data_IF_597767387891
#
_entry.id   IF_597767387891
#
_cell.length_a   1.000
_cell.length_b   1.000
_cell.length_c   1.000
_cell.angle_alpha   90.00
_cell.angle_beta   90.00
_cell.angle_gamma   90.00
#
_symmetry.space_group_name_H-M   'P 1'
#
loop_
_entity.id
_entity.type
_entity.pdbx_description
1 polymer ?
#
# COMPACT_ATOMS: atom_id res chain seq x y z
N UNK A 1 -21.38 16.02 1.26
CA UNK A 1 -21.31 14.66 1.48
C UNK A 1 -19.68 13.94 1.75
N UNK A 2 -19.67 13.38 2.71
CA UNK A 2 -18.71 13.10 3.23
C UNK A 2 -17.28 12.98 2.41
N UNK A 3 -16.23 13.80 3.06
CA UNK A 3 -14.82 13.64 2.66
C UNK A 3 -14.42 12.05 2.24
N UNK A 4 -14.44 11.61 1.68
CA UNK A 4 -13.41 9.79 1.38
C UNK A 4 -11.89 10.41 2.25
N UNK A 5 -11.78 9.99 4.01
CA UNK A 5 -11.06 9.97 4.09
C UNK A 5 -10.11 9.00 3.81
N UNK A 6 -9.28 9.40 2.73
CA UNK A 6 -8.31 8.23 2.24
C UNK A 6 -7.21 7.65 3.09
N UNK A 7 -7.58 6.36 3.30
CA UNK A 7 -6.58 5.27 3.82
C UNK A 7 -4.88 5.81 4.37
N UNK A 8 -4.51 7.13 3.72
CA UNK A 8 -3.21 7.23 4.22
C UNK A 8 -2.56 7.64 4.94
N UNK A 9 -3.57 8.46 6.20
CA UNK A 9 -2.84 9.05 7.10
C UNK A 9 -2.27 8.01 8.11
N UNK A 10 -2.59 6.03 8.01
CA UNK A 10 -1.81 5.51 8.88
C UNK A 10 -0.13 4.81 8.46
N UNK A 11 -0.01 5.03 7.09
CA UNK A 11 0.95 4.32 6.56
C UNK A 11 2.08 5.52 6.59
N UNK A 12 1.67 6.66 6.48
CA UNK A 12 2.85 7.78 6.48
C UNK A 12 3.61 7.68 8.15
N UNK A 13 3.02 7.57 9.18
CA UNK A 13 3.28 7.25 9.90
C UNK A 13 4.80 6.65 10.67
N UNK A 14 4.69 5.60 9.87
CA UNK A 14 6.08 4.59 9.31
C UNK A 14 7.06 4.76 9.48
N UNK A 15 7.29 5.87 8.66
CA UNK A 15 8.80 6.30 8.55
C UNK A 15 8.88 7.66 8.82
N UNK A 16 8.39 8.48 10.08
CA UNK A 16 9.12 9.49 10.69
C UNK A 16 10.49 8.97 11.18
N UNK A 17 11.05 10.01 10.59
CA UNK A 17 12.55 10.37 11.02
C UNK A 17 12.66 11.11 12.52
N UNK A 18 12.21 12.12 12.63
CA UNK A 18 12.30 13.29 13.26
C UNK A 18 12.49 13.12 14.55
N UNK A 19 11.67 11.75 15.51
CA UNK A 19 12.61 11.67 16.37
C UNK A 19 13.58 11.28 16.88
N UNK A 20 14.18 10.27 16.04
CA UNK A 20 15.54 10.08 16.07
C UNK A 20 16.74 11.21 15.92
N UNK A 21 15.96 12.12 15.03
CA UNK A 21 17.05 13.32 14.75
C UNK A 21 17.03 13.99 15.87
N UNK A 22 15.94 14.23 16.75
CA UNK A 22 16.00 14.69 17.87
C UNK A 22 16.81 13.99 18.82
N UNK A 23 16.70 12.71 18.91
CA UNK A 23 17.56 11.96 20.00
C UNK A 23 18.89 11.84 19.86
N UNK A 24 19.40 11.98 18.24
CA UNK A 24 20.72 12.38 17.62
C UNK A 24 21.08 13.50 18.24
N UNK A 25 20.33 14.55 17.94
CA UNK A 25 20.99 16.20 18.92
C UNK A 25 20.94 16.13 20.43
N UNK A 26 20.11 15.63 21.10
CA UNK A 26 19.73 15.29 22.59
C UNK A 26 21.44 14.24 22.80
N UNK A 27 21.91 13.48 22.31
CA UNK A 27 23.01 12.64 22.23
C UNK A 27 24.08 13.70 22.36
N UNK A 28 24.24 14.57 21.37
CA UNK A 28 25.42 15.65 21.06
C UNK A 28 25.09 16.26 21.86
N UNK A 29 24.59 17.07 22.23
CA UNK A 29 24.18 18.33 23.21
C UNK A 29 24.74 17.78 25.31
N UNK A 30 24.47 16.41 24.91
CA UNK A 30 25.17 15.91 26.17
C UNK A 30 26.18 15.19 26.47
N UNK A 31 27.07 15.14 25.36
CA UNK A 31 28.30 14.33 24.73
C UNK A 31 28.19 12.51 25.13
N UNK A 32 27.12 12.69 25.07
CA UNK A 32 26.19 10.94 25.37
C UNK A 32 27.47 9.97 24.56
N UNK A 33 27.80 8.92 25.19
CA UNK A 33 28.51 7.84 24.16
C UNK A 33 27.40 7.37 23.07
N UNK A 34 25.97 7.17 23.42
CA UNK A 34 24.95 6.84 22.77
C UNK A 34 24.94 7.68 20.91
N UNK A 35 25.18 8.17 20.97
CA UNK A 35 25.61 9.24 19.97
C UNK A 35 25.71 7.85 18.59
N UNK A 36 26.08 7.04 18.51
CA UNK A 36 26.97 5.99 17.77
C UNK A 36 25.45 5.00 17.31
N UNK A 37 24.66 4.61 18.65
CA UNK A 37 23.78 3.60 18.36
C UNK A 37 22.68 4.58 18.29
N UNK A 38 22.46 5.84 18.07
CA UNK A 38 21.27 6.25 17.30
C UNK A 38 21.06 6.80 15.87
N UNK A 39 22.17 6.72 15.59
CA UNK A 39 22.92 6.92 14.41
C UNK A 39 22.43 5.52 13.45
N UNK A 40 22.79 4.72 14.08
CA UNK A 40 22.73 3.27 13.76
C UNK A 40 21.16 2.82 13.09
N UNK A 41 20.11 3.29 14.82
CA UNK A 41 19.17 3.53 14.25
C UNK A 41 18.53 4.28 12.95
N UNK A 42 19.08 5.27 13.22
CA UNK A 42 18.29 6.50 12.05
C UNK A 42 19.18 5.78 10.31
N UNK A 43 19.75 4.81 10.76
CA UNK A 43 20.43 4.42 9.09
C UNK A 43 19.78 3.02 8.76
N UNK A 44 19.32 2.49 10.05
CA UNK A 44 18.21 1.12 9.71
C UNK A 44 17.10 1.53 9.19
N UNK A 45 16.91 2.74 9.80
CA UNK A 45 15.14 3.36 9.49
C UNK A 45 15.19 3.83 8.22
N UNK A 46 16.09 4.74 7.39
CA UNK A 46 16.16 4.96 5.97
C UNK A 46 16.52 3.98 5.39
N UNK A 47 17.48 3.07 5.61
CA UNK A 47 17.27 1.46 4.85
C UNK A 47 15.83 0.63 4.55
N UNK A 48 15.50 0.63 5.50
CA UNK A 48 13.33 0.18 5.62
C UNK A 48 13.20 0.66 4.60
N UNK A 49 12.88 2.03 4.74
CA UNK A 49 12.05 3.35 4.25
C UNK A 49 12.25 3.03 2.38
N UNK A 50 13.42 3.10 1.88
CA UNK A 50 14.21 2.66 0.55
C UNK A 50 13.38 1.56 0.60
N UNK A 51 13.70 -0.20 1.17
CA UNK A 51 13.01 -1.04 0.90
C UNK A 51 11.56 -1.10 0.83
N UNK A 52 10.84 -0.13 1.53
CA UNK A 52 9.48 -0.34 1.19
C UNK A 52 9.13 0.75 0.06
N UNK A 53 9.81 1.65 -0.63
CA UNK A 53 9.32 2.45 -1.54
C UNK A 53 9.86 1.45 -2.81
N UNK A 54 10.90 0.67 -2.30
CA UNK A 54 11.17 -0.45 -3.92
C UNK A 54 10.40 -1.28 -4.18
N UNK A 55 9.45 -1.68 -2.60
CA UNK A 55 8.33 -3.02 -3.14
C UNK A 55 7.34 -2.43 -3.28
N UNK A 56 6.82 -1.20 -3.57
CA UNK A 56 5.80 -0.50 -3.65
C UNK A 56 5.48 -0.97 -4.79
N UNK A 57 3.74 -1.56 -5.13
CA UNK A 57 3.58 -1.97 -6.10
C UNK A 57 3.45 -0.73 -7.45
N UNK A 58 3.82 -1.20 -8.50
CA UNK A 58 3.90 0.18 -9.82
C UNK A 58 4.69 1.03 -9.54
N UNK A 59 5.44 1.54 -8.78
CA UNK A 59 6.87 2.33 -8.64
C UNK A 59 7.71 2.23 -9.83
N UNK A 60 7.35 1.18 -10.94
CA UNK A 60 7.97 1.01 -11.71
C UNK A 60 7.42 1.25 -13.32
N UNK A 61 6.20 2.32 -12.94
CA UNK A 61 4.94 2.32 -14.47
C UNK A 61 4.70 3.67 -14.63
N UNK A 62 5.01 4.50 -15.18
CA UNK A 62 4.19 6.01 -15.46
C UNK A 62 2.40 5.67 -15.25
N UNK A 63 2.41 6.76 -14.48
CA UNK A 63 1.08 7.13 -14.11
C UNK A 63 -0.29 6.76 -15.29
N UNK A 64 0.05 7.14 -16.45
CA UNK A 64 -0.84 7.04 -17.64
C UNK A 64 -1.01 5.63 -18.02
N UNK A 65 0.15 4.29 -17.72
CA UNK A 65 0.43 3.23 -18.09
C UNK A 65 -0.16 2.51 -16.68
N UNK A 66 -0.16 2.72 -15.39
CA UNK A 66 -1.50 2.57 -14.50
C UNK A 66 -2.72 3.00 -14.10
N UNK A 67 -2.95 3.47 -15.39
CA UNK A 67 -4.55 4.34 -15.40
C UNK A 67 -4.78 3.09 -16.76
N UNK A 68 -4.33 3.25 -17.29
CA UNK A 68 -4.75 1.94 -18.28
C UNK A 68 -4.86 0.69 -17.79
N UNK A 69 -3.91 0.22 -17.17
CA UNK A 69 -4.15 -1.13 -16.97
C UNK A 69 -5.00 -1.28 -15.41
N UNK A 70 -5.39 -0.30 -14.62
CA UNK A 70 -7.12 -0.38 -14.17
C UNK A 70 -8.24 0.34 -15.36
N UNK A 71 -8.05 0.65 -16.18
CA UNK A 71 -9.35 0.90 -17.05
C UNK A 71 -9.75 -0.69 -17.72
N UNK A 72 -8.53 -1.31 -17.68
CA UNK A 72 -8.62 -2.67 -18.50
C UNK A 72 -9.52 -3.59 -17.38
N UNK A 73 -8.72 -3.80 -16.45
CA UNK A 73 -8.91 -4.36 -15.08
C UNK A 73 -10.51 -4.19 -14.41
N UNK A 74 -11.32 -3.02 -14.74
CA UNK A 74 -12.67 -2.69 -14.62
C UNK A 74 -13.36 -3.26 -15.85
N UNK A 75 -12.62 -3.31 -17.01
CA UNK A 75 -13.30 -3.72 -18.00
C UNK A 75 -13.31 -5.36 -17.92
N UNK A 76 -12.22 -5.78 -17.44
CA UNK A 76 -12.47 -7.40 -17.05
C UNK A 76 -13.23 -7.79 -16.13
N UNK A 77 -13.57 -6.56 -15.13
CA UNK A 77 -14.14 -7.42 -13.96
C UNK A 77 -16.16 -7.05 -14.72
N UNK A 78 -16.04 -5.82 -15.70
CA UNK A 78 -17.42 -5.68 -16.01
C UNK A 78 -18.06 -6.51 -16.86
N UNK A 79 -17.32 -7.34 -17.68
CA UNK A 79 -17.24 -8.35 -18.95
C UNK A 79 -17.96 -9.81 -18.07
N UNK A 80 -16.67 -9.88 -16.91
CA UNK A 80 -17.07 -11.50 -16.06
C UNK A 80 -18.53 -11.57 -15.42
N UNK A 81 -18.78 -10.22 -14.93
CA UNK A 81 -19.98 -9.87 -14.64
C UNK A 81 -21.07 -10.26 -15.40
N UNK A 82 -21.12 -9.56 -16.53
CA UNK A 82 -22.06 -9.86 -17.36
C UNK A 82 -22.21 -11.20 -17.60
N UNK A 83 -21.20 -11.92 -17.81
CA UNK A 83 -21.23 -13.70 -18.28
C UNK A 83 -21.53 -14.59 -17.33
N UNK A 84 -21.34 -13.92 -15.68
CA UNK A 84 -22.28 -14.35 -14.71
C UNK A 84 -23.71 -14.68 -15.16
N UNK A 85 -23.47 -13.34 -15.26
CA UNK A 85 -25.17 -12.71 -14.77
C UNK A 85 -26.21 -13.89 -16.13
N UNK A 86 -25.22 -13.53 -17.69
CA UNK A 86 -26.02 -14.42 -18.29
C UNK A 86 -25.78 -15.76 -18.18
N UNK A 87 -25.04 -16.21 -17.59
CA UNK A 87 -25.20 -18.10 -17.10
C UNK A 87 -26.52 -17.85 -16.28
N UNK A 88 -26.10 -17.20 -14.67
CA UNK A 88 -27.35 -17.24 -14.52
C UNK A 88 -28.78 -16.98 -14.91
N UNK A 89 -29.03 -16.31 -15.55
CA UNK A 89 -30.35 -15.99 -16.40
C UNK A 89 -30.44 -17.18 -17.52
N UNK A 90 -29.15 -17.88 -17.87
CA UNK A 90 -29.54 -19.29 -18.62
C UNK A 90 -29.73 -20.76 -18.35
N UNK A 91 -29.96 -20.72 -16.72
CA UNK A 91 -29.71 -21.93 -16.03
C UNK A 91 -31.71 -22.16 -16.14
N UNK A 92 -32.01 -23.48 -16.89
CA UNK A 92 -31.32 -24.56 -17.29
C UNK A 92 -30.87 -25.34 -16.14
N UNK A 93 -30.29 -25.05 -15.22
CA UNK A 93 -29.68 -26.03 -13.73
C UNK A 93 -31.40 -26.12 -13.18
N UNK A 94 -31.96 -26.86 -13.30
CA UNK A 94 -33.15 -27.02 -12.59
C UNK A 94 -32.03 -28.02 -11.62
N UNK A 95 -32.10 -28.07 -10.41
CA UNK A 95 -30.65 -29.27 -9.55
C UNK A 95 -31.98 -29.93 -9.27
N UNK A 96 -31.92 -30.96 -9.76
CA UNK A 96 -33.24 -32.33 -9.63
C UNK A 96 -33.15 -32.18 -7.92
N UNK A 97 -34.46 -32.04 -7.92
CA UNK A 97 -34.41 -32.39 -6.01
C UNK A 97 -34.86 -33.54 -5.81
N UNK A 98 -33.85 -34.39 -4.97
CA UNK A 98 -33.71 -35.51 -4.82
C UNK A 98 -34.74 -36.06 -4.35
N UNK A 99 -35.29 -36.87 -4.70
CA UNK A 99 -36.35 -37.88 -4.47
C UNK A 99 -36.17 -39.24 -3.30
#
# INVERSE_FOLDING_TARGET
MAVAQTKQEKESEDCSLLPLVHDIIKCIDKDSQDIHQELAKLRTKIQEAREQISNMPGIDTSPEEQQQQLASLRDQVRTKNQLLQKYKSLCMFEVPKAS
#
